data_IF_746145447529
#
_entry.id   IF_746145447529
#
_cell.length_a   1.000
_cell.length_b   1.000
_cell.length_c   1.000
_cell.angle_alpha   90.00
_cell.angle_beta   90.00
_cell.angle_gamma   90.00
#
_symmetry.space_group_name_H-M   'P 1'
#
loop_
_entity.id
_entity.type
_entity.pdbx_description
1 polymer ?
#
# COMPACT_ATOMS: atom_id res chain seq x y z
N UNK A 1 11.84 4.51 -3.88
CA UNK A 1 13.10 3.66 -3.50
C UNK A 1 12.79 3.44 -2.20
N UNK A 2 12.99 4.76 -1.36
CA UNK A 2 13.02 5.10 -0.29
C UNK A 2 11.29 4.43 0.12
N UNK A 3 10.94 4.90 0.21
CA UNK A 3 9.20 4.13 0.49
C UNK A 3 9.39 2.70 0.66
N UNK A 4 9.43 1.86 -0.54
CA UNK A 4 9.58 0.43 -0.70
C UNK A 4 10.67 -0.54 0.04
N UNK A 5 11.68 0.30 0.57
CA UNK A 5 12.84 -0.54 1.52
C UNK A 5 11.96 -0.22 2.66
N UNK A 6 11.47 0.92 3.32
CA UNK A 6 11.38 1.23 4.38
C UNK A 6 9.81 -0.32 5.05
N UNK A 7 8.91 -0.36 3.82
CA UNK A 7 8.06 -0.19 3.97
C UNK A 7 8.02 -1.84 3.83
N UNK A 8 8.97 -2.58 3.18
CA UNK A 8 9.61 -4.03 3.25
C UNK A 8 9.74 -4.26 4.49
N UNK A 9 11.14 -3.14 5.12
CA UNK A 9 11.73 -3.49 6.49
C UNK A 9 10.45 -3.53 7.68
N UNK A 10 9.66 -2.77 7.60
CA UNK A 10 8.52 -2.95 8.50
C UNK A 10 7.31 -3.87 8.61
N UNK A 11 7.58 -4.77 7.09
CA UNK A 11 6.47 -5.56 7.23
C UNK A 11 7.39 -6.96 7.78
N UNK A 12 8.62 -7.33 7.22
CA UNK A 12 9.44 -8.26 7.74
C UNK A 12 9.71 -8.52 9.32
N UNK A 13 10.17 -6.96 9.74
CA UNK A 13 10.31 -7.03 10.93
C UNK A 13 9.37 -7.38 12.19
N UNK A 14 8.29 -7.78 12.19
CA UNK A 14 7.21 -8.01 12.65
C UNK A 14 6.92 -9.50 12.56
N UNK A 15 6.74 -10.29 13.33
CA UNK A 15 6.64 -11.73 13.28
C UNK A 15 5.66 -12.34 13.11
N UNK A 16 5.30 -13.36 12.52
CA UNK A 16 3.78 -13.61 11.58
C UNK A 16 2.77 -13.18 12.88
N UNK A 17 1.81 -12.23 12.47
CA UNK A 17 0.79 -12.44 13.31
C UNK A 17 -0.25 -13.93 13.55
N UNK A 18 -0.82 -13.90 14.73
CA UNK A 18 -1.75 -15.07 15.07
C UNK A 18 -2.95 -15.52 14.30
N UNK A 19 -2.75 -16.11 14.03
CA UNK A 19 -4.71 -16.23 13.26
C UNK A 19 -5.63 -15.74 13.65
N UNK A 20 -6.53 -15.43 12.63
CA UNK A 20 -7.65 -15.07 12.31
C UNK A 20 -8.96 -15.25 13.78
N UNK A 21 -8.45 -16.60 13.36
CA UNK A 21 -9.40 -17.75 14.47
C UNK A 21 -8.31 -17.62 16.00
N UNK A 22 -7.62 -17.37 16.14
CA UNK A 22 -6.66 -16.69 17.28
C UNK A 22 -7.85 -17.07 18.72
N UNK A 23 -7.29 -17.63 19.87
CA UNK A 23 -7.92 -17.24 21.18
C UNK A 23 -7.28 -15.75 21.23
N UNK A 24 -8.20 -14.85 22.04
CA UNK A 24 -8.16 -13.82 22.77
C UNK A 24 -6.84 -13.99 23.72
N UNK A 25 -6.37 -14.83 24.40
CA UNK A 25 -5.04 -15.00 25.02
C UNK A 25 -3.97 -14.87 24.52
N UNK A 26 -4.46 -15.62 22.99
CA UNK A 26 -2.91 -15.84 22.08
C UNK A 26 -2.46 -14.64 21.16
N UNK A 27 -3.45 -13.77 21.19
CA UNK A 27 -3.63 -12.51 20.08
C UNK A 27 -2.61 -11.36 21.72
N UNK A 28 -3.41 -11.40 22.41
CA UNK A 28 -2.71 -10.59 23.48
C UNK A 28 -0.92 -11.14 24.09
N UNK A 29 -1.12 -12.34 24.43
CA UNK A 29 0.25 -12.36 24.81
C UNK A 29 1.21 -12.48 23.36
N UNK A 30 1.03 -12.46 22.19
CA UNK A 30 1.55 -12.18 20.94
C UNK A 30 2.05 -10.63 21.31
N UNK A 31 1.12 -9.84 21.38
CA UNK A 31 1.49 -7.95 20.94
C UNK A 31 2.08 -7.33 22.53
N UNK A 32 2.21 -8.80 23.42
CA UNK A 32 2.73 -8.56 24.51
C UNK A 32 4.73 -8.43 24.36
N UNK A 33 4.97 -10.08 23.73
CA UNK A 33 5.99 -10.48 23.27
C UNK A 33 6.22 -9.32 22.17
N UNK A 34 5.93 -9.34 21.53
CA UNK A 34 6.64 -8.74 20.30
C UNK A 34 6.21 -7.43 20.23
N UNK A 35 5.94 -6.68 21.40
CA UNK A 35 5.66 -4.81 21.56
C UNK A 35 6.46 -3.96 20.91
N UNK A 36 8.01 -4.55 21.44
CA UNK A 36 9.14 -3.43 20.44
C UNK A 36 9.31 -3.37 19.40
N UNK A 37 9.25 -5.09 18.64
CA UNK A 37 8.96 -4.90 17.10
C UNK A 37 7.90 -4.39 16.42
N UNK A 38 6.56 -4.37 17.14
CA UNK A 38 5.56 -3.63 16.43
C UNK A 38 5.50 -2.02 16.78
N UNK A 39 5.97 -1.68 18.03
CA UNK A 39 6.46 -0.36 17.82
C UNK A 39 7.01 0.29 16.65
N UNK A 40 8.53 0.01 16.88
CA UNK A 40 9.13 -0.04 15.84
C UNK A 40 8.63 0.07 14.25
N UNK A 41 8.39 -1.22 13.79
CA UNK A 41 7.77 -1.32 12.48
C UNK A 41 7.05 -0.34 12.32
N UNK A 42 5.64 0.29 13.17
CA UNK A 42 5.07 1.26 12.59
C UNK A 42 5.75 2.59 12.40
N UNK A 43 6.65 2.93 13.70
CA UNK A 43 7.74 4.30 13.26
C UNK A 43 8.03 4.36 12.15
N UNK A 44 8.69 3.40 11.63
CA UNK A 44 9.89 2.71 10.16
C UNK A 44 8.51 2.74 9.10
N UNK A 45 7.13 2.32 9.26
CA UNK A 45 6.43 2.26 8.29
C UNK A 45 5.47 3.13 7.91
N UNK A 46 5.60 4.28 8.91
CA UNK A 46 5.23 5.85 8.57
C UNK A 46 6.09 6.67 8.21
N UNK A 47 7.51 6.51 8.33
CA UNK A 47 8.52 7.21 7.29
C UNK A 47 8.16 6.61 6.03
N UNK A 48 7.93 5.70 5.95
CA UNK A 48 7.83 5.02 4.55
C UNK A 48 7.01 5.67 3.88
N UNK A 49 5.70 5.79 4.88
CA UNK A 49 4.09 6.23 4.13
C UNK A 49 4.65 7.75 3.94
N UNK A 50 5.74 9.13 4.14
CA UNK A 50 5.78 10.20 3.92
C UNK A 50 6.64 9.86 2.77
N UNK A 51 7.25 8.71 3.04
CA UNK A 51 8.20 8.55 1.34
C UNK A 51 7.30 8.85 0.03
N UNK A 52 6.34 7.78 0.44
CA UNK A 52 4.86 7.75 -0.55
C UNK A 52 4.64 8.77 -0.57
N UNK A 53 4.75 9.54 0.08
CA UNK A 53 3.73 10.98 -0.45
C UNK A 53 4.80 11.88 -1.22
N UNK A 54 5.63 11.96 -1.06
CA UNK A 54 6.81 12.24 -1.77
C UNK A 54 7.45 11.66 -2.88
N UNK A 55 6.64 10.27 -3.62
CA UNK A 55 6.88 10.40 -4.53
C UNK A 55 5.48 10.17 -5.15
N UNK A 56 4.41 10.40 -4.64
CA UNK A 56 3.03 10.59 -5.32
C UNK A 56 2.78 12.04 -6.02
N UNK A 57 3.41 12.68 -5.00
CA UNK A 57 3.97 14.48 -5.62
C UNK A 57 4.58 14.66 -6.34
N UNK A 58 5.38 13.47 -7.02
CA UNK A 58 6.42 13.65 -8.48
C UNK A 58 5.70 13.26 -9.45
N UNK A 59 4.93 11.66 -8.97
CA UNK A 59 4.36 10.87 -10.06
C UNK A 59 2.64 11.87 -10.72
N UNK A 60 2.17 12.83 -9.87
CA UNK A 60 1.51 13.61 -10.23
C UNK A 60 1.88 15.01 -10.97
N UNK A 61 2.94 15.29 -10.71
CA UNK A 61 3.37 16.56 -11.39
C UNK A 61 4.26 15.67 -13.00
N UNK A 62 4.34 14.32 -12.59
CA UNK A 62 4.91 13.74 -14.16
C UNK A 62 3.54 13.40 -15.12
N UNK A 63 2.06 13.03 -14.20
CA UNK A 63 1.51 12.50 -15.29
C UNK A 63 0.68 13.75 -15.91
N UNK A 64 0.41 14.94 -15.18
CA UNK A 64 0.00 16.06 -15.31
C UNK A 64 0.44 16.52 -16.37
N UNK A 65 1.78 16.45 -16.46
CA UNK A 65 2.58 16.97 -18.08
C UNK A 65 2.59 16.51 -18.83
N UNK A 66 2.28 14.87 -19.06
CA UNK A 66 1.78 13.82 -20.25
C UNK A 66 0.42 14.08 -20.36
N UNK A 67 -0.48 14.14 -19.38
CA UNK A 67 -1.90 14.56 -19.77
C UNK A 67 -2.26 16.31 -20.68
N UNK A 68 -1.68 17.02 -20.71
CA UNK A 68 -1.49 17.78 -21.64
C UNK A 68 -2.65 19.11 -21.19
N UNK A 69 -2.92 19.09 -19.94
CA UNK A 69 -4.04 20.08 -19.55
C UNK A 69 -5.50 18.91 -19.14
N UNK A 70 -5.78 17.88 -19.86
CA UNK A 70 -6.91 17.44 -19.62
C UNK A 70 -7.15 16.84 -18.22
N UNK A 71 -6.29 16.51 -17.55
CA UNK A 71 -6.30 16.28 -16.00
C UNK A 71 -6.95 15.15 -16.19
N UNK A 72 -7.00 14.06 -16.42
CA UNK A 72 -8.20 12.72 -16.41
C UNK A 72 -7.67 11.70 -15.29
N UNK A 73 -6.37 11.27 -15.36
CA UNK A 73 -5.84 9.68 -14.69
C UNK A 73 -5.02 10.69 -13.55
N UNK A 74 -3.88 11.89 -13.69
CA UNK A 74 -3.49 12.80 -12.18
C UNK A 74 -4.34 12.93 -10.87
N UNK A 75 -5.27 13.08 -11.18
CA UNK A 75 -5.99 13.27 -10.15
C UNK A 75 -6.38 12.32 -9.61
N UNK A 76 -7.11 11.16 -10.06
CA UNK A 76 -6.67 10.00 -9.57
C UNK A 76 -5.75 8.88 -9.00
N UNK A 77 -5.01 8.65 -9.40
CA UNK A 77 -3.64 8.54 -9.22
C UNK A 77 -2.79 8.90 -7.72
N UNK A 78 -3.31 10.33 -7.68
CA UNK A 78 -2.71 11.04 -6.55
C UNK A 78 -3.98 11.00 -5.50
N UNK A 79 -5.23 11.17 -5.66
CA UNK A 79 -6.03 10.58 -4.40
C UNK A 79 -6.00 9.20 -4.28
N UNK A 80 -6.26 8.30 -5.13
CA UNK A 80 -5.88 6.68 -4.61
C UNK A 80 -4.56 6.78 -3.74
N UNK A 81 -3.56 7.03 -4.15
CA UNK A 81 -2.39 6.66 -3.76
C UNK A 81 -2.64 7.73 -2.16
N UNK A 82 -2.88 8.73 -1.90
CA UNK A 82 -3.50 9.50 -0.76
C UNK A 82 -4.07 8.78 0.11
N UNK A 83 -5.33 8.36 -0.37
CA UNK A 83 -6.21 7.13 0.07
C UNK A 83 -5.62 5.83 0.92
N UNK A 84 -4.63 5.00 0.34
CA UNK A 84 -3.77 4.04 0.93
C UNK A 84 -3.00 4.39 1.55
N UNK A 85 -2.51 5.77 1.31
CA UNK A 85 -1.43 6.18 3.12
C UNK A 85 -2.47 6.56 4.16
N UNK A 86 -3.47 7.28 3.67
CA UNK A 86 -4.54 7.17 4.78
C UNK A 86 -5.01 6.11 5.69
N UNK A 87 -5.52 4.94 5.06
CA UNK A 87 -5.89 3.76 5.44
C UNK A 87 -4.61 3.07 6.03
N UNK A 88 -3.51 3.00 5.10
CA UNK A 88 -2.48 2.54 5.84
C UNK A 88 -1.77 2.42 6.94
N UNK A 89 -1.46 3.76 7.22
CA UNK A 89 -1.65 4.50 8.46
C UNK A 89 -2.65 4.34 9.61
N UNK A 90 -3.76 4.42 9.20
CA UNK A 90 -4.63 4.58 10.38
C UNK A 90 -4.88 2.74 10.43
N UNK A 91 -5.31 2.37 9.85
CA UNK A 91 -5.22 0.73 9.81
C UNK A 91 -4.05 0.14 10.42
N UNK A 92 -2.74 0.73 10.98
CA UNK A 92 -1.77 0.35 12.11
C UNK A 92 -2.31 0.35 13.51
N UNK A 93 -3.06 1.91 13.56
CA UNK A 93 -3.10 2.17 14.82
C UNK A 93 -4.12 0.68 15.88
N UNK A 94 -4.73 0.20 15.07
CA UNK A 94 -5.69 -0.90 16.70
C UNK A 94 -4.56 -2.43 17.01
N UNK A 95 -3.09 -1.92 15.83
CA UNK A 95 -2.33 -3.01 16.53
C UNK A 95 -1.37 -2.78 17.22
N UNK A 96 -0.60 -1.22 16.83
CA UNK A 96 -0.27 0.03 17.43
C UNK A 96 -0.34 0.11 19.21
N UNK A 97 -1.87 0.18 19.24
CA UNK A 97 -2.76 0.03 20.78
C UNK A 97 -2.68 -0.98 21.65
N UNK A 98 -2.74 -1.94 20.56
CA UNK A 98 -2.69 -3.19 21.22
C UNK A 98 -1.07 -4.07 21.79
N UNK A 99 0.00 -3.34 21.04
CA UNK A 99 1.17 -3.31 22.14
C UNK A 99 1.63 -2.30 22.47
N UNK A 100 0.82 -0.87 22.66
CA UNK A 100 1.46 0.15 23.42
C UNK A 100 0.60 0.03 24.44
N UNK A 101 -0.48 -0.78 24.87
CA UNK A 101 -1.01 -0.91 26.42
C UNK A 101 -0.93 -2.67 26.73
N UNK A 102 -0.23 -3.48 26.17
CA UNK A 102 0.12 -4.24 26.16
C UNK A 102 0.78 -4.76 28.03
N UNK A 103 0.72 -3.76 28.84
CA UNK A 103 1.37 -3.87 29.94
C UNK A 103 -0.13 -3.57 30.82
N UNK A 104 -1.00 -3.03 30.53
CA UNK A 104 -2.37 -3.05 31.05
C UNK A 104 -3.37 -3.93 31.26
N UNK A 105 -3.16 -4.50 32.66
CA UNK A 105 -3.91 -5.87 32.84
C UNK A 105 -5.82 -5.67 32.55
N UNK A 106 -6.34 -4.16 32.26
CA UNK A 106 -7.64 -3.85 31.86
C UNK A 106 -7.66 -4.06 30.68
N UNK A 107 -6.62 -3.63 29.67
CA UNK A 107 -6.49 -4.45 28.45
C UNK A 107 -6.12 -6.16 28.09
N UNK A 108 -5.18 -6.34 28.52
CA UNK A 108 -5.49 -7.55 27.93
C UNK A 108 -6.33 -8.84 28.66
N UNK A 109 -6.54 -8.61 29.47
CA UNK A 109 -7.39 -9.57 30.33
C UNK A 109 -9.07 -9.52 29.79
N UNK A 110 -9.56 -8.23 28.69
CA UNK A 110 -10.53 -8.27 28.51
C UNK A 110 -10.36 -8.63 27.21
N UNK A 111 -11.31 -9.62 27.15
CA UNK A 111 -11.38 -10.72 25.46
C UNK A 111 -12.42 -9.52 24.30
N UNK A 112 -13.18 -8.82 24.49
CA UNK A 112 -14.13 -7.96 23.85
C UNK A 112 -12.83 -6.76 23.09
N UNK A 113 -12.27 -6.40 23.90
CA UNK A 113 -11.22 -5.21 24.03
C UNK A 113 -10.24 -5.88 22.53
N UNK A 114 -9.78 -6.92 23.20
CA UNK A 114 -8.25 -7.42 22.58
C UNK A 114 -9.11 -7.84 20.90
N UNK A 115 -9.86 -8.30 21.11
CA UNK A 115 -10.76 -9.25 19.80
C UNK A 115 -11.07 -7.82 18.66
N UNK A 116 -11.96 -7.07 19.32
CA UNK A 116 -12.44 -5.95 18.45
C UNK A 116 -10.91 -5.21 18.16
N UNK A 117 -10.11 -4.71 18.27
CA UNK A 117 -9.01 -4.27 18.16
C UNK A 117 -7.72 -4.93 16.97
N UNK A 118 -8.11 -6.26 17.32
CA UNK A 118 -7.54 -7.35 15.95
C UNK A 118 -8.37 -7.33 15.05
N UNK A 119 -9.63 -7.78 15.01
CA UNK A 119 -10.24 -7.70 13.91
C UNK A 119 -10.47 -6.55 13.44
N UNK A 120 -10.32 -5.13 13.99
CA UNK A 120 -10.50 -3.84 13.35
C UNK A 120 -9.44 -3.91 12.56
N UNK A 121 -7.86 -4.05 13.08
CA UNK A 121 -6.80 -4.04 12.28
C UNK A 121 -6.78 -4.93 11.08
N UNK A 122 -7.41 -6.25 10.73
CA UNK A 122 -7.85 -7.10 9.81
C UNK A 122 -8.53 -6.50 8.57
N UNK A 123 -9.46 -5.70 8.81
CA UNK A 123 -10.70 -5.00 8.43
C UNK A 123 -9.76 -3.64 7.36
N UNK A 124 -9.05 -3.17 8.66
CA UNK A 124 -8.36 -1.95 8.34
C UNK A 124 -7.19 -2.19 7.10
N UNK A 125 -6.48 -3.18 7.10
CA UNK A 125 -5.70 -3.89 6.34
C UNK A 125 -6.26 -4.35 4.93
N UNK A 126 -7.39 -5.12 5.24
CA UNK A 126 -8.26 -5.56 3.63
C UNK A 126 -8.77 -4.29 3.06
N UNK A 127 -9.02 -2.90 3.64
CA UNK A 127 -9.43 -1.61 2.78
C UNK A 127 -7.83 -1.41 2.42
N UNK A 128 -6.68 -1.53 2.86
CA UNK A 128 -5.33 -1.03 1.99
C UNK A 128 -5.34 -1.40 1.28
N UNK A 129 -5.30 -2.51 0.96
CA UNK A 129 -5.23 -3.70 -0.37
C UNK A 129 -6.63 -3.00 -1.35
N UNK A 130 -7.50 -2.38 -1.09
CA UNK A 130 -8.67 -2.07 -1.96
C UNK A 130 -8.25 -0.68 -2.80
N UNK A 131 -8.12 0.13 -1.90
CA UNK A 131 -7.25 1.53 -2.05
C UNK A 131 -5.51 1.03 -2.65
N UNK A 132 -4.83 0.26 -2.57
CA UNK A 132 -4.02 -0.18 -3.32
C UNK A 132 -4.08 -0.60 -4.25
N UNK A 133 -4.93 -0.87 -4.85
CA UNK A 133 -5.75 -1.86 -5.70
C UNK A 133 -6.12 -0.82 -6.77
N UNK A 134 -6.61 0.18 -6.00
CA UNK A 134 -7.02 1.44 -6.69
C UNK A 134 -6.14 2.05 -7.26
N UNK A 135 -4.90 2.09 -6.58
CA UNK A 135 -3.88 3.39 -7.40
C UNK A 135 -2.82 2.37 -8.20
N UNK A 136 -3.24 1.20 -7.83
CA UNK A 136 -1.92 0.43 -8.81
C UNK A 136 -3.07 0.39 -10.13
N UNK A 137 -3.91 0.17 -10.28
CA UNK A 137 -5.32 0.33 -11.74
C UNK A 137 -5.11 1.64 -12.63
N UNK A 138 -5.03 2.40 -11.60
CA UNK A 138 -4.96 4.22 -12.12
C UNK A 138 -3.60 4.18 -13.04
N UNK A 139 -2.52 4.00 -12.14
CA UNK A 139 -1.28 4.17 -12.31
C UNK A 139 -1.06 3.25 -13.43
N UNK A 140 -1.30 1.94 -13.66
CA UNK A 140 -1.08 1.28 -15.07
C UNK A 140 -1.75 1.71 -16.12
N UNK A 141 -3.11 1.97 -15.61
CA UNK A 141 -3.60 2.26 -16.87
C UNK A 141 -3.09 3.92 -17.77
N UNK A 142 -2.61 4.91 -16.73
CA UNK A 142 -1.98 5.61 -17.15
C UNK A 142 -0.69 5.03 -17.67
N UNK A 143 0.21 4.05 -17.50
CA UNK A 143 1.24 3.79 -18.40
C UNK A 143 0.79 3.14 -19.64
N UNK A 144 -0.42 1.82 -19.88
CA UNK A 144 -1.24 1.30 -20.41
C UNK A 144 -1.25 2.33 -21.69
N UNK A 145 -1.74 3.78 -21.41
CA UNK A 145 -2.16 4.87 -22.35
C UNK A 145 -1.18 5.60 -22.94
N UNK A 146 0.15 5.25 -22.61
CA UNK A 146 1.26 5.87 -23.42
C UNK A 146 1.91 7.15 -22.74
N UNK A 147 0.76 7.68 -21.57
CA UNK A 147 1.56 9.30 -20.82
C UNK A 147 2.37 8.29 -19.50
N UNK A 148 2.88 7.38 -19.28
CA UNK A 148 4.51 6.67 -18.87
C UNK A 148 5.03 5.87 -19.86
N UNK A 149 6.31 5.78 -19.39
CA UNK A 149 7.17 5.09 -19.83
C UNK A 149 7.27 3.75 -19.12
N UNK A 150 7.06 3.04 -20.00
CA UNK A 150 6.72 1.59 -19.91
C UNK A 150 5.65 0.64 -20.20
N UNK A 151 4.92 0.66 -20.95
CA UNK A 151 3.77 0.01 -21.45
C UNK A 151 3.33 -1.17 -20.74
N UNK A 152 4.47 -2.19 -20.63
CA UNK A 152 4.64 -3.34 -19.88
C UNK A 152 4.35 -3.35 -18.96
N UNK A 153 5.19 -2.11 -18.20
CA UNK A 153 5.08 -2.23 -16.47
C UNK A 153 2.87 -1.67 -16.01
N UNK A 154 2.49 -1.30 -17.18
CA UNK A 154 0.71 -1.44 -17.12
C UNK A 154 0.51 -2.29 -17.40
N UNK A 155 0.16 -2.92 -17.94
CA UNK A 155 -0.29 -4.97 -17.40
C UNK A 155 0.12 -5.28 -16.10
N UNK A 156 1.76 -5.17 -15.83
CA UNK A 156 1.58 -5.98 -14.42
C UNK A 156 0.37 -5.26 -13.25
N UNK A 157 0.80 -3.62 -13.45
CA UNK A 157 0.09 -3.17 -12.66
C UNK A 157 -1.47 -3.71 -12.46
N UNK A 158 -1.71 -3.60 -13.67
CA UNK A 158 -3.47 -4.18 -13.76
C UNK A 158 -3.79 -5.93 -12.85
N UNK A 159 -2.63 -6.50 -13.08
CA UNK A 159 -2.22 -7.86 -12.10
C UNK A 159 -2.13 -7.53 -10.52
N UNK A 160 -1.38 -6.58 -10.49
CA UNK A 160 -1.26 -6.65 -9.05
C UNK A 160 -1.92 -5.95 -8.65
N UNK A 161 -2.83 -4.81 -9.32
CA UNK A 161 -4.80 -4.30 -9.06
C UNK A 161 -5.49 -5.30 -8.78
N UNK A 162 -5.78 -6.74 -9.29
CA UNK A 162 -6.19 -7.74 -9.14
C UNK A 162 -6.24 -8.46 -8.26
N UNK A 163 -4.76 -8.66 -8.16
CA UNK A 163 -4.13 -9.67 -6.34
C UNK A 163 -4.91 -8.87 -5.38
N UNK A 164 -4.36 -7.62 -5.21
CA UNK A 164 -4.77 -6.84 -4.40
C UNK A 164 -6.62 -6.36 -3.56
N UNK A 165 -7.14 -6.27 -4.72
CA UNK A 165 -8.88 -6.26 -4.86
C UNK A 165 -9.03 -7.90 -4.24
N UNK A 166 -8.65 -8.52 -4.79
CA UNK A 166 -9.08 -10.04 -4.51
C UNK A 166 -8.50 -10.30 -2.94
N UNK A 167 -7.38 -10.07 -2.86
CA UNK A 167 -7.21 -10.24 -0.87
C UNK A 167 -7.91 -9.34 -0.03
N UNK A 168 -8.12 -8.19 -0.79
CA UNK A 168 -8.52 -7.25 -0.11
C UNK A 168 -10.03 -7.64 0.70
N UNK A 169 -10.77 -7.88 -0.63
CA UNK A 169 -12.35 -8.55 -0.76
C UNK A 169 -12.18 -10.14 0.36
N UNK A 170 -11.67 -10.46 -0.19
CA UNK A 170 -11.08 -11.85 0.53
C UNK A 170 -10.92 -11.61 2.51
N UNK A 171 -10.63 -10.76 3.00
CA UNK A 171 -10.11 -10.10 4.31
C UNK A 171 -11.04 -9.86 4.72
N UNK A 172 -12.57 -9.50 4.12
CA UNK A 172 -13.61 -9.22 5.09
C UNK A 172 -14.63 -10.37 5.14
N UNK A 173 -14.18 -11.55 4.83
CA UNK A 173 -15.13 -12.53 4.61
C UNK A 173 -14.08 -14.30 5.77
N UNK A 174 -13.08 -14.17 5.40
CA UNK A 174 -12.15 -15.41 5.82
C UNK A 174 -12.09 -15.49 7.57
N UNK A 175 -13.10 -15.65 8.12
CA UNK A 175 -13.11 -15.72 9.46
C UNK A 175 -12.41 -17.04 10.00
N UNK A 176 -11.89 -18.27 9.18
CA UNK A 176 -10.55 -18.86 9.80
C UNK A 176 -9.74 -18.85 9.12
N UNK A 177 -8.87 -19.82 9.84
CA UNK A 177 -7.02 -19.85 9.10
C UNK A 177 -7.18 -20.42 7.49
N UNK A 178 -6.60 -19.97 6.56
CA UNK A 178 -6.21 -20.60 5.74
C UNK A 178 -4.99 -20.15 5.23
N UNK A 179 -3.94 -21.23 4.93
CA UNK A 179 -2.78 -20.90 4.37
C UNK A 179 -2.92 -20.38 2.75
N UNK A 180 -3.80 -20.77 2.03
CA UNK A 180 -3.91 -20.20 0.86
C UNK A 180 -4.17 -18.87 0.46
N UNK A 181 -5.02 -18.40 1.41
CA UNK A 181 -5.53 -16.63 1.92
C UNK A 181 -4.29 -15.94 2.23
N UNK A 182 -3.31 -16.63 3.30
CA UNK A 182 -2.06 -15.50 3.79
C UNK A 182 -1.01 -15.68 2.96
N UNK A 183 -0.72 -16.90 1.81
CA UNK A 183 0.46 -16.51 1.63
C UNK A 183 -0.16 -15.75 0.19
N UNK A 184 -1.80 -15.70 -0.46
CA UNK A 184 -2.36 -14.95 -1.33
C UNK A 184 -1.73 -13.20 -1.39
N UNK A 185 -2.03 -12.91 0.68
CA UNK A 185 -2.26 -11.52 0.92
C UNK A 185 -0.53 -11.09 0.82
N UNK A 186 0.20 -12.39 1.28
CA UNK A 186 1.63 -11.67 1.40
C UNK A 186 1.78 -11.53 -0.51
N UNK A 187 1.49 -12.31 -1.60
CA UNK A 187 2.34 -11.84 -2.52
C UNK A 187 1.56 -11.01 -3.33
N UNK A 188 0.14 -10.27 -3.10
CA UNK A 188 -0.51 -9.53 -2.91
C UNK A 188 0.27 -8.00 -2.37
N UNK A 189 0.69 -7.84 -1.27
CA UNK A 189 1.95 -7.00 -0.85
C UNK A 189 2.98 -6.67 -1.45
N UNK A 190 3.66 -7.75 -2.09
CA UNK A 190 4.80 -7.76 -2.30
C UNK A 190 4.72 -7.33 -3.52
N UNK A 191 3.90 -7.72 -4.15
CA UNK A 191 3.44 -7.42 -5.90
C UNK A 191 3.12 -5.99 -6.03
N UNK A 192 2.74 -5.80 -5.21
CA UNK A 192 2.19 -4.03 -4.92
C UNK A 192 3.56 -3.11 -4.80
N UNK A 193 4.28 -3.45 -4.00
CA UNK A 193 5.74 -2.98 -3.31
C UNK A 193 6.70 -2.73 -4.68
N UNK A 194 6.95 -3.83 -5.10
CA UNK A 194 7.85 -4.46 -5.80
C UNK A 194 7.37 -3.49 -7.52
N UNK A 195 5.98 -3.67 -7.45
CA UNK A 195 5.13 -2.46 -8.97
C UNK A 195 5.36 -0.96 -8.47
N UNK A 196 5.30 -0.89 -7.24
CA UNK A 196 5.29 0.33 -7.31
C UNK A 196 7.54 1.05 -7.00
N UNK A 197 8.22 -0.08 -7.15
CA UNK A 197 9.55 0.43 -6.96
C UNK A 197 9.90 0.09 -8.69
N UNK A 198 9.43 -0.67 -9.25
CA UNK A 198 9.71 -0.79 -10.64
C UNK A 198 9.08 0.62 -11.27
N UNK A 199 7.96 1.01 -10.86
CA UNK A 199 7.47 2.41 -11.70
C UNK A 199 8.49 2.98 -11.17
N UNK A 200 8.95 3.53 -9.94
CA UNK A 200 9.74 4.09 -9.33
C UNK A 200 11.39 4.59 -10.07
N UNK A 201 11.48 3.03 -10.42
CA UNK A 201 12.94 2.88 -11.50
C UNK A 201 13.12 3.40 -12.82
N UNK A 202 11.38 3.16 -13.04
CA UNK A 202 11.70 3.34 -14.82
C UNK A 202 11.30 4.96 -14.47
N UNK A 203 10.70 5.48 -13.99
CA UNK A 203 10.45 7.25 -13.57
C UNK A 203 11.78 7.68 -13.89
N UNK A 204 12.78 7.61 -13.13
CA UNK A 204 14.05 7.97 -13.03
C UNK A 204 14.74 7.77 -13.97
N UNK A 205 14.82 6.77 -14.86
CA UNK A 205 15.84 6.13 -15.94
C UNK A 205 15.17 7.06 -17.07
N UNK A 206 13.99 7.46 -17.33
CA UNK A 206 13.60 8.14 -18.07
C UNK A 206 12.35 9.49 -17.74
N UNK A 207 13.07 10.59 -17.33
CA UNK A 207 11.97 11.44 -16.66
C UNK A 207 10.71 12.05 -17.40
N UNK A 208 11.16 12.15 -18.83
CA UNK A 208 10.50 12.69 -19.83
C UNK A 208 10.03 11.86 -21.11
N UNK A 209 9.28 11.56 -21.70
CA UNK A 209 8.93 11.47 -22.89
C UNK A 209 9.12 12.49 -23.86
N UNK A 210 10.39 12.67 -24.05
CA UNK A 210 10.81 13.16 -25.72
C UNK A 210 9.78 13.44 -26.29
N UNK A 211 9.03 14.77 -25.93
CA UNK A 211 8.24 15.19 -27.29
C UNK A 211 8.85 15.20 -28.52
N UNK A 212 8.71 14.41 -29.40
CA UNK A 212 8.86 15.02 -30.75
C UNK A 212 9.21 16.50 -30.96
N UNK A 213 10.42 16.44 -31.64
CA UNK A 213 10.80 17.88 -31.57
C UNK A 213 9.56 19.00 -32.47
N UNK A 214 9.35 19.72 -31.97
CA UNK A 214 8.76 21.09 -32.29
C UNK A 214 7.66 21.10 -33.52
N UNK A 215 6.34 21.52 -33.01
CA UNK A 215 5.83 22.30 -34.26
C UNK A 215 6.43 23.48 -34.87
N UNK A 216 6.73 23.29 -35.92
CA UNK A 216 7.65 24.27 -36.69
C UNK A 216 6.24 25.26 -37.10
N UNK A 217 6.14 26.75 -37.37
CA UNK A 217 4.87 27.64 -37.30
C UNK A 217 5.02 27.19 -39.05
N UNK A 218 4.20 26.78 -39.85
CA UNK A 218 4.24 26.58 -41.15
C UNK A 218 3.83 27.84 -41.90
N UNK A 219 3.60 29.40 -41.69
CA UNK A 219 3.14 30.21 -41.65
C UNK A 219 4.19 31.41 -41.38
N UNK A 220 5.75 31.81 -42.37
CA UNK A 220 6.65 32.03 -42.51
C UNK A 220 6.64 32.51 -43.84
N UNK A 221 5.56 33.30 -44.77
CA UNK A 221 5.75 33.95 -46.11
C UNK A 221 4.62 34.41 -46.34
#
# INVERSE_FOLDING_TARGET
>A
MAFAVLVLISFFMVPSAPHVDASFRKIGDYYANHRRAILTSNVIGTFGALAFIWFLGHLRHVLNRAEGGVEALSPIVYGAGMATIVVGVLGAIPATVLAFSSHEEVINSNAGIVRMLYDMNTIMYSLLLLTAGLFAVAGAFAMARKELVGPWLGWVGMGVALLDWTSGTAGFYVTKYSGFWTGFTIVAIIGFVAWVLAASVVMLRRPEVERAAAWEPVFAH
#
